data_IF_006832522085
#
_entry.id   IF_006832522085
#
_cell.length_a   1.000
_cell.length_b   1.000
_cell.length_c   1.000
_cell.angle_alpha   90.00
_cell.angle_beta   90.00
_cell.angle_gamma   90.00
#
_symmetry.space_group_name_H-M   'P 1'
#
loop_
_entity.id
_entity.type
_entity.pdbx_description
1 polymer ?
#
# COMPACT_ATOMS: atom_id res chain seq x y z
N UNK A 1 -62.39 -6.45 -1.51
CA UNK A 1 -63.23 -5.09 -1.19
C UNK A 1 -62.98 -4.35 -0.51
N UNK A 2 -63.01 -3.11 -1.28
CA UNK A 2 -62.30 -2.31 -2.52
C UNK A 2 -61.35 -1.56 -2.17
N UNK A 3 -60.32 -1.77 -3.33
CA UNK A 3 -59.56 -0.19 -3.86
C UNK A 3 -60.86 0.43 -5.06
N UNK A 4 -60.38 1.01 -5.98
CA UNK A 4 -59.28 2.25 -5.69
C UNK A 4 -59.98 3.37 -6.19
N UNK A 5 -59.40 4.70 -6.59
CA UNK A 5 -59.56 5.40 -7.42
C UNK A 5 -58.95 6.79 -7.80
N UNK A 6 -57.43 6.53 -9.14
CA UNK A 6 -57.21 7.83 -9.91
C UNK A 6 -58.04 7.51 -10.78
N UNK A 7 -58.49 8.55 -11.48
CA UNK A 7 -57.76 9.10 -13.02
C UNK A 7 -58.01 10.75 -12.64
N UNK A 8 -57.41 11.79 -13.85
CA UNK A 8 -57.08 11.31 -15.18
C UNK A 8 -56.35 12.74 -15.56
N UNK A 9 -55.33 12.75 -16.36
CA UNK A 9 -54.41 13.03 -17.73
C UNK A 9 -55.84 14.37 -17.95
N UNK A 10 -55.00 15.09 -18.29
CA UNK A 10 -55.57 16.28 -19.96
C UNK A 10 -53.95 16.78 -19.81
N UNK A 11 -53.42 16.71 -21.62
CA UNK A 11 -52.80 17.33 -22.31
C UNK A 11 -52.93 19.05 -22.52
N UNK A 12 -52.17 19.91 -22.33
CA UNK A 12 -51.87 20.74 -23.25
C UNK A 12 -50.37 21.39 -23.42
N UNK A 13 -50.89 21.26 -25.15
CA UNK A 13 -49.50 21.77 -26.07
C UNK A 13 -49.77 23.08 -25.91
N UNK A 14 -48.61 23.92 -25.52
CA UNK A 14 -48.77 25.32 -25.89
C UNK A 14 -47.56 25.95 -26.41
N UNK A 15 -47.76 25.72 -28.24
CA UNK A 15 -46.66 26.43 -28.31
C UNK A 15 -46.63 27.95 -28.45
N UNK A 16 -45.41 28.47 -27.53
CA UNK A 16 -44.76 29.98 -27.92
C UNK A 16 -43.45 30.07 -28.92
N UNK A 17 -43.96 30.79 -29.63
CA UNK A 17 -43.12 30.94 -30.80
C UNK A 17 -42.42 32.37 -30.17
N UNK A 18 -41.24 32.39 -29.76
CA UNK A 18 -40.44 34.08 -29.33
C UNK A 18 -39.70 34.33 -30.48
N UNK A 19 -40.46 35.38 -30.97
CA UNK A 19 -39.78 36.81 -32.20
C UNK A 19 -38.70 36.86 -31.58
N UNK A 20 -37.37 36.72 -32.89
CA UNK A 20 -35.92 37.66 -32.75
C UNK A 20 -36.31 38.74 -33.45
N UNK A 21 -36.47 39.32 -32.71
CA UNK A 21 -36.06 41.20 -32.64
C UNK A 21 -34.51 41.49 -32.83
N UNK A 22 -34.59 41.83 -33.60
CA UNK A 22 -33.21 42.03 -34.78
C UNK A 22 -33.20 43.68 -34.27
N UNK A 23 -32.10 44.46 -33.08
CA UNK A 23 -31.55 45.69 -32.68
C UNK A 23 -31.07 45.84 -33.15
N UNK A 24 -30.22 46.52 -34.41
CA UNK A 24 -29.25 46.96 -34.76
C UNK A 24 -28.71 48.10 -33.84
N UNK A 25 -26.78 47.61 -33.25
CA UNK A 25 -26.62 48.58 -32.25
C UNK A 25 -25.38 49.27 -32.61
N UNK A 26 -25.11 51.01 -32.57
CA UNK A 26 -24.09 51.51 -33.88
C UNK A 26 -22.74 51.32 -32.79
N UNK A 27 -21.77 51.26 -33.74
CA UNK A 27 -20.53 51.22 -33.08
C UNK A 27 -20.05 52.26 -32.66
N UNK A 28 -19.60 52.42 -31.62
CA UNK A 28 -18.94 53.90 -30.72
C UNK A 28 -17.45 53.35 -30.08
N UNK A 29 -16.65 53.87 -31.27
CA UNK A 29 -15.59 53.83 -30.90
C UNK A 29 -14.60 54.29 -29.43
N UNK A 30 -14.86 54.09 -28.29
CA UNK A 30 -14.29 54.82 -27.13
C UNK A 30 -12.80 53.81 -27.11
N UNK A 31 -11.81 54.58 -27.25
CA UNK A 31 -10.41 54.36 -26.98
C UNK A 31 -10.39 54.99 -25.54
N UNK A 32 -10.17 53.86 -24.77
CA UNK A 32 -9.69 54.09 -23.01
C UNK A 32 -8.84 52.94 -23.08
N UNK A 33 -7.76 53.88 -22.85
CA UNK A 33 -6.31 53.22 -22.26
C UNK A 33 -6.23 53.22 -21.14
N UNK A 34 -6.39 51.51 -21.00
CA UNK A 34 -5.87 50.77 -20.06
C UNK A 34 -4.86 49.83 -19.93
N UNK A 35 -3.98 49.70 -19.46
CA UNK A 35 -2.89 48.59 -19.05
C UNK A 35 -3.39 48.06 -18.34
N UNK A 36 -4.25 46.70 -18.82
CA UNK A 36 -4.55 45.74 -17.84
C UNK A 36 -3.46 44.39 -18.68
N UNK A 37 -2.38 44.05 -18.08
CA UNK A 37 -1.92 42.99 -18.93
C UNK A 37 -2.43 41.96 -18.64
N UNK A 38 -3.39 41.40 -19.86
CA UNK A 38 -4.04 40.35 -19.61
C UNK A 38 -3.08 39.13 -19.74
N UNK A 39 -2.70 38.04 -18.66
CA UNK A 39 -1.72 37.09 -18.24
C UNK A 39 -3.04 36.20 -18.84
N UNK A 40 -2.76 35.71 -20.00
CA UNK A 40 -3.33 34.64 -20.69
C UNK A 40 -3.06 33.60 -19.72
N UNK A 41 -4.26 32.55 -19.05
CA UNK A 41 -3.72 31.27 -18.65
C UNK A 41 -2.69 30.61 -19.62
N UNK A 42 -1.41 30.65 -19.52
CA UNK A 42 -0.53 29.53 -19.61
C UNK A 42 -1.44 28.10 -19.71
N UNK A 43 -1.84 27.80 -20.95
CA UNK A 43 -1.81 26.35 -21.22
C UNK A 43 -0.62 25.42 -20.58
N UNK A 44 -0.15 25.44 -19.55
CA UNK A 44 0.56 24.26 -18.88
C UNK A 44 0.43 23.16 -20.17
N UNK A 45 0.69 23.16 -20.91
CA UNK A 45 1.20 21.65 -21.32
C UNK A 45 1.33 20.29 -20.69
N UNK A 46 0.35 19.72 -20.64
CA UNK A 46 1.15 18.49 -19.42
C UNK A 46 2.37 17.53 -19.89
N UNK A 47 3.44 18.12 -19.06
CA UNK A 47 4.33 17.30 -19.51
C UNK A 47 4.39 15.81 -19.80
N UNK A 48 4.32 15.64 -21.20
CA UNK A 48 4.09 14.04 -21.26
C UNK A 48 5.34 13.39 -20.93
N UNK A 49 5.41 12.39 -19.68
CA UNK A 49 6.59 11.59 -19.37
C UNK A 49 6.76 10.34 -20.25
N UNK A 50 7.51 9.94 -21.14
CA UNK A 50 8.15 8.98 -21.67
C UNK A 50 8.50 7.54 -20.72
N UNK A 51 9.02 8.01 -19.93
CA UNK A 51 9.59 6.68 -18.42
C UNK A 51 9.87 7.66 -17.42
N UNK A 52 8.73 7.58 -16.46
CA UNK A 52 8.25 8.28 -15.38
C UNK A 52 9.61 7.24 -14.49
N UNK A 53 10.13 7.54 -13.85
CA UNK A 53 11.28 7.39 -12.14
C UNK A 53 11.14 7.37 -11.49
N UNK A 54 10.28 8.32 -11.28
CA UNK A 54 9.46 8.62 -9.53
C UNK A 54 8.73 9.80 -9.58
N UNK A 55 8.65 10.17 -8.50
CA UNK A 55 7.51 11.37 -8.18
C UNK A 55 8.38 12.41 -6.71
N UNK A 56 8.36 13.46 -7.21
CA UNK A 56 8.63 14.28 -5.93
C UNK A 56 7.84 14.37 -5.16
N UNK A 57 8.10 14.13 -3.63
CA UNK A 57 7.23 14.12 -2.22
C UNK A 57 7.83 14.86 -1.08
N UNK A 58 8.36 15.91 -1.68
CA UNK A 58 8.80 17.10 -0.74
C UNK A 58 8.98 18.57 -1.65
N UNK A 59 8.60 19.51 -0.76
CA UNK A 59 9.22 21.23 -1.00
C UNK A 59 10.58 21.20 -0.99
N UNK A 60 11.55 22.14 -1.78
CA UNK A 60 12.79 22.76 -2.03
C UNK A 60 13.23 22.27 -2.88
N UNK A 61 12.69 21.83 -4.20
CA UNK A 61 13.40 21.96 -5.23
C UNK A 61 13.18 22.79 -5.96
N UNK A 62 14.01 23.62 -6.99
CA UNK A 62 14.25 24.69 -7.27
C UNK A 62 12.91 24.43 -9.30
N UNK A 63 13.09 23.90 -9.31
CA UNK A 63 11.93 23.88 -10.75
C UNK A 63 10.93 22.43 -10.36
N UNK A 64 11.18 21.34 -10.05
CA UNK A 64 10.15 20.63 -9.73
C UNK A 64 9.51 20.43 -8.39
N UNK A 65 7.95 20.96 -8.68
CA UNK A 65 6.70 21.09 -7.26
C UNK A 65 6.95 19.71 -6.85
N UNK A 66 6.23 19.74 -5.66
CA UNK A 66 5.57 18.60 -4.69
C UNK A 66 4.71 17.80 -6.01
N UNK A 67 4.99 16.32 -5.95
CA UNK A 67 3.97 15.48 -7.04
C UNK A 67 4.23 15.41 -8.52
N UNK A 68 5.56 16.44 -8.87
CA UNK A 68 5.56 15.87 -10.41
C UNK A 68 6.44 14.73 -10.23
N UNK A 69 6.37 14.51 -11.55
CA UNK A 69 6.86 13.07 -12.29
C UNK A 69 8.20 13.02 -12.28
N UNK A 70 9.14 12.59 -12.39
CA UNK A 70 10.28 12.49 -12.31
C UNK A 70 11.14 11.91 -14.07
N UNK A 71 11.14 12.35 -15.05
CA UNK A 71 11.24 11.92 -15.94
C UNK A 71 12.66 11.95 -16.43
N UNK A 72 13.31 10.79 -17.77
CA UNK A 72 14.75 10.79 -18.24
C UNK A 72 15.06 11.98 -18.51
N UNK A 73 16.13 12.37 -18.14
CA UNK A 73 16.80 13.85 -18.46
C UNK A 73 16.35 14.76 -17.32
N UNK A 74 15.60 14.65 -16.47
CA UNK A 74 15.13 15.64 -15.25
C UNK A 74 16.34 16.06 -14.36
N UNK A 75 16.94 16.84 -13.83
CA UNK A 75 17.42 17.25 -12.56
C UNK A 75 17.24 17.41 -11.09
N UNK A 76 17.39 16.49 -9.87
CA UNK A 76 16.76 17.21 -8.86
C UNK A 76 17.73 18.53 -8.06
N UNK A 77 17.20 19.27 -8.01
CA UNK A 77 18.06 20.54 -7.88
C UNK A 77 17.47 21.36 -6.20
N UNK A 78 17.93 20.87 -5.42
CA UNK A 78 17.40 21.55 -3.74
C UNK A 78 17.97 22.48 -3.63
N UNK A 79 17.06 23.57 -3.40
CA UNK A 79 16.97 25.14 -2.91
C UNK A 79 18.52 24.88 -1.37
N UNK A 80 18.83 25.95 -1.71
CA UNK A 80 19.43 26.74 -0.52
C UNK A 80 19.17 26.19 0.80
N UNK A 81 19.52 25.51 1.92
CA UNK A 81 18.85 25.13 2.71
C UNK A 81 17.79 23.79 3.06
N UNK A 82 17.62 23.13 1.39
CA UNK A 82 16.56 22.32 1.64
C UNK A 82 17.14 21.11 1.07
N UNK A 83 16.11 19.84 1.73
CA UNK A 83 16.54 18.57 1.44
C UNK A 83 14.98 18.04 0.71
N UNK A 84 14.83 17.41 -0.37
CA UNK A 84 13.95 17.32 -1.31
C UNK A 84 13.90 15.66 -1.26
N UNK A 85 12.68 15.52 -1.33
CA UNK A 85 12.65 13.59 -1.82
C UNK A 85 11.92 13.37 -2.53
N UNK A 86 11.86 12.52 -2.81
CA UNK A 86 11.40 11.74 -4.53
C UNK A 86 11.25 10.00 -3.50
N UNK A 87 9.71 9.46 -4.35
CA UNK A 87 9.79 8.40 -4.41
C UNK A 87 10.53 8.08 -5.70
N UNK A 88 11.11 6.90 -5.76
CA UNK A 88 12.17 6.32 -6.95
C UNK A 88 10.87 4.55 -7.27
N UNK A 89 10.82 4.50 -8.80
CA UNK A 89 9.86 3.23 -9.00
C UNK A 89 11.37 2.46 -9.01
N UNK A 90 11.85 2.87 -9.50
CA UNK A 90 13.00 1.91 -9.77
C UNK A 90 13.87 0.81 -8.91
N UNK A 91 14.37 1.60 -7.78
CA UNK A 91 14.92 1.25 -6.76
C UNK A 91 13.77 0.79 -5.75
N UNK A 92 12.43 0.75 -5.93
CA UNK A 92 11.83 1.06 -4.49
C UNK A 92 12.38 1.51 -3.38
N UNK A 93 12.43 2.84 -3.30
CA UNK A 93 12.80 3.25 -2.37
C UNK A 93 12.54 4.79 -1.94
N UNK A 94 12.20 5.76 -1.05
CA UNK A 94 12.03 6.64 -0.93
C UNK A 94 13.66 7.38 -0.80
N UNK A 95 14.10 8.44 -1.61
CA UNK A 95 15.26 9.29 -1.44
C UNK A 95 15.43 10.32 -0.97
N UNK A 96 16.50 10.96 -0.18
CA UNK A 96 16.79 12.72 0.64
C UNK A 96 17.43 12.91 -0.62
N UNK A 97 17.47 14.51 -0.87
CA UNK A 97 18.66 15.28 -1.79
C UNK A 97 18.66 15.96 -1.20
N UNK A 98 19.91 15.94 -0.67
CA UNK A 98 20.26 17.47 0.27
C UNK A 98 20.99 18.40 -0.67
N UNK A 99 21.52 19.77 -0.20
CA UNK A 99 21.60 21.27 -0.61
C UNK A 99 23.14 20.57 -0.62
N UNK A 100 23.99 21.74 -2.08
CA UNK A 100 25.10 21.59 -2.21
C UNK A 100 25.36 20.31 -3.52
N UNK A 101 24.72 19.67 -4.56
CA UNK A 101 24.55 18.98 -5.11
C UNK A 101 23.66 19.24 -6.54
N UNK A 102 23.52 19.24 -7.50
CA UNK A 102 22.60 19.00 -9.07
C UNK A 102 22.50 17.63 -9.22
N UNK A 103 21.66 16.76 -9.06
CA UNK A 103 21.34 15.35 -9.11
C UNK A 103 20.71 15.12 -10.45
N UNK A 104 21.80 14.71 -11.41
CA UNK A 104 21.02 14.01 -12.88
C UNK A 104 20.18 12.83 -12.15
N UNK A 105 19.00 12.76 -12.83
CA UNK A 105 18.16 11.51 -12.52
C UNK A 105 19.01 10.13 -13.36
N UNK A 106 19.34 10.33 -14.44
CA UNK A 106 20.41 9.29 -14.91
C UNK A 106 21.23 8.45 -13.80
N UNK A 107 20.71 7.72 -12.82
CA UNK A 107 21.81 6.82 -12.37
C UNK A 107 21.22 6.83 -10.07
N UNK A 108 19.93 8.03 -10.35
CA UNK A 108 19.66 8.07 -8.65
C UNK A 108 18.46 7.05 -8.03
N UNK A 109 17.73 6.98 -9.22
CA UNK A 109 16.80 5.82 -8.26
C UNK A 109 17.15 4.82 -8.99
N UNK A 110 18.48 3.94 -9.67
CA UNK A 110 18.83 3.03 -9.67
C UNK A 110 19.07 1.91 -8.49
N UNK A 111 18.12 0.69 -8.17
CA UNK A 111 18.75 0.16 -7.40
C UNK A 111 20.00 0.13 -6.79
N UNK A 112 20.70 0.20 -5.75
CA UNK A 112 22.07 0.59 -5.49
C UNK A 112 22.86 -1.31 -5.68
N UNK A 113 23.95 -1.15 -6.56
CA UNK A 113 24.65 -2.05 -7.20
C UNK A 113 24.57 -3.63 -5.67
N UNK A 114 24.95 -3.01 -4.76
CA UNK A 114 24.37 -4.08 -3.42
C UNK A 114 23.41 -4.61 -2.65
N UNK A 115 21.99 -3.49 -3.00
CA UNK A 115 20.54 -4.56 -2.59
C UNK A 115 20.46 -5.54 -3.52
N UNK A 116 21.02 -6.07 -4.29
CA UNK A 116 20.68 -7.01 -5.30
C UNK A 116 20.40 -8.34 -4.07
N UNK A 117 21.04 -8.05 -2.72
CA UNK A 117 21.58 -9.36 -1.78
C UNK A 117 21.13 -8.82 -0.65
N UNK A 118 19.93 -7.72 -0.10
CA UNK A 118 19.48 -7.80 0.87
C UNK A 118 18.75 -9.29 0.91
N UNK A 119 19.21 -10.18 1.02
CA UNK A 119 18.32 -11.39 1.02
C UNK A 119 17.34 -11.36 1.40
N UNK A 120 16.15 -10.60 1.31
CA UNK A 120 14.65 -10.50 1.74
C UNK A 120 13.91 -11.97 1.75
N UNK A 121 14.10 -11.75 3.40
CA UNK A 121 13.35 -13.51 3.79
C UNK A 121 11.96 -13.76 3.38
N UNK A 122 11.90 -14.45 2.14
CA UNK A 122 10.96 -14.82 1.75
C UNK A 122 10.89 -16.84 2.18
N UNK A 123 9.46 -17.02 1.79
CA UNK A 123 9.81 -18.39 1.67
C UNK A 123 10.50 -19.04 0.68
N UNK A 124 10.48 -17.98 -0.72
CA UNK A 124 11.56 -18.10 -1.69
C UNK A 124 12.83 -18.33 -1.64
N UNK A 125 13.70 -17.94 -0.51
CA UNK A 125 15.09 -17.88 0.31
C UNK A 125 15.42 -17.67 1.18
N UNK A 126 15.20 -18.92 2.31
CA UNK A 126 15.54 -19.40 3.78
C UNK A 126 16.52 -19.15 4.10
N UNK A 127 17.51 -19.85 3.24
CA UNK A 127 19.23 -19.96 3.52
C UNK A 127 19.31 -18.94 4.39
N UNK A 128 19.76 -18.77 5.50
CA UNK A 128 20.31 -17.87 6.38
C UNK A 128 19.41 -16.46 7.13
N UNK A 129 18.28 -17.21 6.80
CA UNK A 129 17.16 -16.01 7.24
C UNK A 129 16.70 -16.67 8.70
N UNK A 130 16.64 -15.21 9.37
CA UNK A 130 16.09 -15.53 10.69
C UNK A 130 14.91 -16.33 11.02
N UNK A 131 14.46 -17.16 11.94
CA UNK A 131 13.24 -17.67 12.00
C UNK A 131 12.11 -16.94 11.80
N UNK A 132 11.65 -16.61 10.75
CA UNK A 132 10.20 -15.66 10.28
C UNK A 132 8.95 -16.33 10.73
N UNK A 133 8.11 -15.82 10.69
CA UNK A 133 6.37 -15.92 11.02
C UNK A 133 6.24 -17.36 9.45
N UNK A 134 5.21 -17.84 10.35
CA UNK A 134 5.12 -19.36 9.00
C UNK A 134 5.80 -20.60 9.62
N UNK A 135 5.68 -21.42 9.27
CA UNK A 135 5.99 -23.05 9.37
C UNK A 135 7.43 -23.23 9.74
N UNK A 136 7.80 -22.84 11.37
CA UNK A 136 8.42 -23.99 11.69
C UNK A 136 7.96 -25.09 11.54
N UNK A 137 9.12 -26.11 11.38
CA UNK A 137 8.69 -27.57 11.11
C UNK A 137 8.04 -28.26 12.04
N UNK A 138 7.46 -27.82 12.82
CA UNK A 138 6.22 -27.79 14.24
C UNK A 138 4.78 -27.46 13.48
N UNK A 139 4.28 -28.79 12.86
CA UNK A 139 2.76 -28.70 12.38
C UNK A 139 1.73 -28.24 13.24
N UNK A 140 2.34 -28.27 14.50
CA UNK A 140 1.66 -27.92 16.18
C UNK A 140 1.53 -26.64 16.20
N UNK A 141 2.12 -25.69 15.75
CA UNK A 141 1.93 -24.05 15.97
C UNK A 141 0.79 -23.67 15.47
N UNK A 142 0.53 -22.47 16.35
CA UNK A 142 -0.71 -21.31 16.17
C UNK A 142 0.10 -20.65 15.02
N UNK A 143 -0.56 -20.29 14.03
CA UNK A 143 0.12 -19.16 12.84
C UNK A 143 -0.92 -17.97 13.35
N UNK A 144 -0.06 -17.36 13.27
CA UNK A 144 -0.72 -15.49 13.09
C UNK A 144 -0.62 -15.32 11.78
N UNK A 145 -1.29 -14.29 11.64
CA UNK A 145 -1.96 -13.64 9.89
C UNK A 145 -1.50 -12.33 10.37
N UNK A 146 -2.13 -11.77 11.34
CA UNK A 146 -1.88 -10.40 11.60
C UNK A 146 -1.03 -9.78 12.62
N UNK A 147 -0.67 -8.82 13.25
CA UNK A 147 0.27 -7.79 12.17
C UNK A 147 0.67 -8.54 10.72
N UNK A 148 0.80 -7.97 9.93
CA UNK A 148 1.63 -8.81 8.81
C UNK A 148 3.05 -8.80 8.84
N UNK A 149 3.40 -7.62 9.14
CA UNK A 149 4.84 -7.53 9.25
C UNK A 149 5.59 -7.75 11.16
N UNK A 150 6.27 -7.34 11.14
CA UNK A 150 6.94 -6.86 12.46
C UNK A 150 7.82 -5.45 13.17
N UNK A 151 7.18 -4.50 12.27
CA UNK A 151 6.97 -3.07 12.60
C UNK A 151 5.69 -2.58 12.15
N UNK A 152 5.11 -1.72 12.98
CA UNK A 152 3.76 -0.76 13.08
C UNK A 152 3.49 0.12 13.25
N UNK A 153 3.06 0.96 11.97
CA UNK A 153 3.02 2.55 12.01
C UNK A 153 2.22 2.65 13.00
N UNK A 154 1.11 1.82 13.63
CA UNK A 154 0.02 2.31 14.50
C UNK A 154 0.16 1.42 15.85
N UNK A 155 -0.22 2.27 17.03
CA UNK A 155 -0.31 1.34 18.64
C UNK A 155 -1.19 0.50 18.67
N UNK A 156 -2.10 0.62 18.13
CA UNK A 156 -3.18 -0.02 18.03
C UNK A 156 -3.70 -1.30 17.28
N UNK A 157 -2.26 -2.48 16.59
CA UNK A 157 -2.72 -3.05 15.62
C UNK A 157 -4.02 -4.21 15.81
N UNK A 158 -4.88 -4.24 14.91
CA UNK A 158 -5.32 -5.71 14.55
C UNK A 158 -4.37 -6.98 14.58
N UNK A 159 -4.87 -7.96 16.00
CA UNK A 159 -4.43 -9.16 15.96
C UNK A 159 -5.40 -10.53 15.09
N UNK A 160 -4.69 -11.20 14.19
CA UNK A 160 -5.72 -12.04 13.82
C UNK A 160 -4.99 -13.27 13.86
N UNK A 161 -5.23 -14.65 13.42
CA UNK A 161 -4.63 -16.25 13.28
C UNK A 161 -5.41 -16.95 12.55
N UNK A 162 -4.90 -18.06 11.97
CA UNK A 162 -5.98 -19.36 11.70
C UNK A 162 -6.39 -20.03 12.41
N UNK A 163 -7.87 -20.53 12.60
CA UNK A 163 -7.91 -21.64 13.80
C UNK A 163 -7.80 -22.58 14.12
N UNK A 164 -7.83 -22.71 14.78
CA UNK A 164 -7.22 -24.37 15.12
C UNK A 164 -8.40 -25.46 15.89
N UNK A 165 -8.10 -26.81 15.13
CA UNK A 165 -9.29 -27.68 15.08
C UNK A 165 -9.83 -27.91 16.55
N UNK A 166 -10.81 -28.08 17.02
CA UNK A 166 -11.77 -28.03 17.98
C UNK A 166 -11.26 -27.42 19.53
N UNK A 167 -10.59 -25.97 19.40
CA UNK A 167 -10.42 -24.48 20.16
C UNK A 167 -11.35 -23.96 20.00
N UNK A 168 -12.20 -23.88 21.65
CA UNK A 168 -13.06 -23.27 21.66
C UNK A 168 -12.79 -21.83 22.27
N UNK A 169 -11.95 -21.50 22.87
CA UNK A 169 -11.48 -20.25 22.97
C UNK A 169 -9.63 -19.82 22.33
N UNK A 170 -9.36 -18.75 22.53
CA UNK A 170 -8.19 -17.81 22.53
C UNK A 170 -7.60 -17.30 23.19
N UNK A 171 -6.87 -16.95 24.14
CA UNK A 171 -5.74 -16.55 25.15
C UNK A 171 -5.01 -15.41 23.62
N UNK A 172 -5.14 -14.39 23.76
CA UNK A 172 -4.33 -13.18 23.35
C UNK A 172 -4.15 -12.37 24.47
N UNK A 173 -1.74 -12.33 24.29
CA UNK A 173 -1.36 -12.10 25.89
C UNK A 173 -0.55 -10.59 24.84
N UNK A 174 -0.33 -9.60 25.55
CA UNK A 174 0.70 -8.91 24.72
C UNK A 174 1.48 -8.20 25.72
N UNK A 175 3.20 -8.40 25.47
CA UNK A 175 3.78 -8.42 26.54
C UNK A 175 4.69 -7.39 26.05
N UNK A 176 5.75 -6.83 27.13
CA UNK A 176 6.76 -5.53 26.96
C UNK A 176 7.38 -5.65 28.22
N UNK A 177 8.56 -4.83 28.61
CA UNK A 177 8.90 -3.99 29.71
C UNK A 177 8.13 -3.19 30.34
N UNK A 178 7.59 -3.82 31.86
CA UNK A 178 6.73 -3.37 32.07
C UNK A 178 5.52 -3.24 31.91
N UNK A 179 4.99 -3.60 30.84
CA UNK A 179 3.79 -3.54 30.10
C UNK A 179 3.22 -5.54 29.49
N UNK A 180 1.82 -5.21 30.20
CA UNK A 180 1.22 -6.69 30.20
C UNK A 180 -0.42 -6.02 29.91
N UNK A 181 -0.61 -6.78 28.68
CA UNK A 181 -2.26 -7.12 28.93
C UNK A 181 -2.50 -8.59 28.72
N UNK A 182 -3.40 -9.20 28.79
CA UNK A 182 -4.29 -10.26 28.23
C UNK A 182 -6.13 -10.16 28.25
N UNK A 183 -6.32 -10.95 27.28
CA UNK A 183 -8.20 -11.12 27.35
C UNK A 183 -8.22 -12.70 26.30
N UNK A 184 -9.48 -13.26 26.60
CA UNK A 184 -9.60 -14.32 25.67
C UNK A 184 -10.81 -14.08 25.22
N UNK A 185 -10.43 -14.65 24.17
CA UNK A 185 -11.52 -14.73 22.87
C UNK A 185 -12.11 -15.91 22.33
N UNK A 186 -13.47 -16.04 21.56
CA UNK A 186 -13.64 -17.08 20.84
C UNK A 186 -13.63 -16.87 19.59
N UNK A 187 -13.29 -15.79 18.88
CA UNK A 187 -13.28 -15.63 17.32
C UNK A 187 -11.62 -15.39 17.61
N UNK A 188 -11.24 -15.33 15.88
CA UNK A 188 -9.90 -15.39 15.68
C UNK A 188 -9.36 -14.01 14.80
N UNK A 189 -10.20 -13.27 15.15
CA UNK A 189 -9.75 -11.59 14.73
C UNK A 189 -10.00 -10.83 16.03
N UNK A 190 -9.18 -10.15 16.43
CA UNK A 190 -9.33 -9.54 17.84
C UNK A 190 -8.86 -7.90 16.82
N UNK A 191 -9.86 -7.26 16.46
CA UNK A 191 -9.43 -5.22 16.72
C UNK A 191 -8.48 -5.22 18.09
N UNK A 192 -8.09 -4.27 18.00
CA UNK A 192 -7.58 -4.00 19.39
C UNK A 192 -8.41 -3.53 19.99
N UNK A 193 -8.49 -3.76 21.94
CA UNK A 193 -9.36 -4.08 22.35
C UNK A 193 -9.58 -1.78 23.53
N UNK A 194 -10.69 -1.22 23.36
CA UNK A 194 -10.29 0.14 23.43
C UNK A 194 -9.66 0.61 24.71
N UNK A 195 -10.12 -0.28 25.67
CA UNK A 195 -10.21 -0.62 27.35
C UNK A 195 -8.19 -1.03 27.36
N UNK A 196 -7.53 -1.35 26.54
CA UNK A 196 -6.62 -2.24 27.04
C UNK A 196 -5.58 -0.85 26.66
N UNK A 197 -4.59 -0.84 27.85
CA UNK A 197 -3.26 0.59 27.28
C UNK A 197 -2.57 -0.18 25.82
N UNK A 198 -2.42 1.03 24.63
CA UNK A 198 -1.71 0.99 23.50
C UNK A 198 -0.31 1.32 23.76
N UNK A 199 0.22 0.43 22.42
CA UNK A 199 1.38 0.46 23.09
C UNK A 199 2.39 1.98 22.28
N UNK A 200 3.34 1.89 22.89
CA UNK A 200 4.10 3.15 22.83
C UNK A 200 4.91 2.88 22.05
N UNK A 201 5.12 4.17 21.42
CA UNK A 201 6.21 4.55 20.47
C UNK A 201 7.76 4.03 20.34
N UNK A 202 8.53 3.94 19.88
CA UNK A 202 9.62 3.06 19.68
C UNK A 202 9.73 1.71 20.70
N UNK A 203 9.20 1.60 20.68
CA UNK A 203 8.95 0.21 21.80
C UNK A 203 8.85 -1.29 20.96
N UNK A 204 9.29 -2.34 21.78
CA UNK A 204 8.99 -3.63 21.15
C UNK A 204 8.18 -4.47 21.83
N UNK A 205 7.01 -5.06 21.62
CA UNK A 205 6.16 -5.85 22.25
C UNK A 205 5.97 -7.52 21.51
N UNK A 206 5.71 -8.13 22.36
CA UNK A 206 5.99 -10.03 22.14
C UNK A 206 4.07 -10.31 22.12
N UNK A 207 3.81 -10.44 21.24
CA UNK A 207 2.06 -10.93 20.79
C UNK A 207 2.08 -12.59 20.94
N UNK A 208 1.22 -12.78 21.76
CA UNK A 208 1.22 -14.44 22.29
C UNK A 208 -0.14 -14.85 22.02
N UNK A 209 -0.44 -15.67 21.20
CA UNK A 209 -1.86 -16.51 21.17
C UNK A 209 -1.44 -17.92 21.17
N UNK A 210 -2.39 -18.41 22.31
CA UNK A 210 -2.65 -19.49 22.76
C UNK A 210 -4.48 -20.27 22.56
N UNK A 211 -4.12 -21.39 21.29
CA UNK A 211 -5.65 -21.99 21.59
C UNK A 211 -6.12 -22.96 22.37
N UNK A 212 -7.06 -22.89 23.09
CA UNK A 212 -7.46 -23.14 24.62
C UNK A 212 -8.89 -24.43 23.90
N UNK A 213 -8.81 -25.37 24.82
CA UNK A 213 -10.25 -26.23 24.79
C UNK A 213 -10.91 -26.40 26.30
N UNK A 214 -11.63 -25.50 26.50
CA UNK A 214 -11.74 -25.38 28.21
C UNK A 214 -10.15 -25.00 28.61
N UNK A 215 -10.17 -24.92 29.73
CA UNK A 215 -9.07 -24.32 30.68
C UNK A 215 -7.62 -24.71 29.98
N UNK A 216 -7.46 -25.57 29.03
CA UNK A 216 -6.54 -26.25 28.68
C UNK A 216 -5.85 -25.63 27.10
N UNK A 217 -4.47 -25.33 27.58
CA UNK A 217 -4.10 -25.24 25.89
C UNK A 217 -3.63 -26.09 25.32
N UNK A 218 -3.87 -26.00 23.86
CA UNK A 218 -3.76 -27.19 22.71
C UNK A 218 -2.41 -27.58 22.05
N UNK A 219 -2.25 -26.36 21.57
CA UNK A 219 -1.10 -25.83 20.79
C UNK A 219 0.16 -25.44 21.20
N UNK A 220 1.43 -25.03 20.10
CA UNK A 220 2.19 -24.27 20.48
C UNK A 220 1.45 -22.89 20.49
N UNK A 221 2.00 -21.84 21.36
CA UNK A 221 1.32 -20.66 21.05
C UNK A 221 2.24 -19.72 19.98
N UNK A 222 1.55 -19.27 19.28
CA UNK A 222 1.65 -17.91 18.31
C UNK A 222 2.10 -16.96 19.01
N UNK A 223 3.69 -16.82 18.29
CA UNK A 223 4.62 -15.69 18.83
C UNK A 223 5.21 -15.03 17.91
N UNK A 224 4.92 -13.49 18.23
CA UNK A 224 5.07 -12.66 17.03
C UNK A 224 5.69 -11.56 17.90
N UNK A 225 7.22 -10.63 17.81
CA UNK A 225 7.80 -9.64 18.18
C UNK A 225 7.32 -8.53 16.78
N UNK A 226 7.09 -7.32 17.81
CA UNK A 226 6.33 -6.07 16.59
C UNK A 226 7.32 -4.98 17.25
N UNK A 227 7.31 -4.32 16.63
CA UNK A 227 8.29 -3.00 17.19
C UNK A 227 7.12 -1.63 16.44
N UNK A 228 7.22 -0.70 17.30
CA UNK A 228 6.55 0.23 16.86
C UNK A 228 7.69 1.54 16.75
N UNK A 229 7.76 2.30 15.93
CA UNK A 229 8.83 3.01 15.42
C UNK A 229 8.67 4.09 16.09
N UNK A 230 9.49 4.71 16.35
CA UNK A 230 9.60 6.75 16.83
C UNK A 230 8.72 6.88 16.48
N UNK A 231 7.62 8.09 17.33
CA UNK A 231 6.62 8.59 16.44
C UNK A 231 7.31 10.12 15.52
N UNK A 232 8.44 10.40 15.63
CA UNK A 232 8.82 11.25 14.58
C UNK A 232 8.78 10.12 13.28
N UNK A 233 9.19 9.41 13.40
CA UNK A 233 9.57 8.34 12.00
C UNK A 233 7.59 7.96 11.94
N UNK A 234 6.84 8.26 12.57
CA UNK A 234 5.77 7.64 12.00
C UNK A 234 5.02 8.99 11.42
N UNK A 235 5.23 10.46 12.19
CA UNK A 235 4.61 11.30 11.67
C UNK A 235 5.18 11.67 10.08
N UNK A 236 6.38 11.85 10.04
CA UNK A 236 7.19 11.55 8.93
C UNK A 236 6.42 10.57 7.81
N UNK A 237 6.39 9.33 7.71
CA UNK A 237 5.67 8.85 6.94
C UNK A 237 3.99 9.45 6.53
N UNK A 238 3.52 9.70 7.96
CA UNK A 238 2.08 9.91 7.48
C UNK A 238 1.99 11.25 6.97
N UNK A 239 2.99 12.05 6.88
CA UNK A 239 3.08 13.36 5.91
C UNK A 239 3.48 13.21 4.65
N UNK A 240 4.40 12.03 4.38
CA UNK A 240 4.51 12.06 3.29
C UNK A 240 3.39 11.00 2.14
N UNK A 241 2.62 10.15 3.25
CA UNK A 241 1.28 9.26 2.57
C UNK A 241 0.17 10.25 2.51
N UNK A 242 -0.19 11.45 3.29
CA UNK A 242 -1.04 12.96 2.91
C UNK A 242 -0.67 13.27 1.71
N UNK A 243 0.48 13.91 1.45
CA UNK A 243 0.77 14.57 0.32
C UNK A 243 0.67 13.86 -0.79
N UNK A 244 0.89 12.37 -0.83
CA UNK A 244 0.09 11.80 -2.02
C UNK A 244 -1.43 11.19 -2.22
N UNK A 245 -1.82 11.22 -0.98
CA UNK A 245 -3.15 11.21 -1.29
C UNK A 245 -4.06 12.41 -1.43
N UNK A 246 -2.92 13.79 -1.54
CA UNK A 246 -3.72 15.20 -1.87
C UNK A 246 -3.21 15.39 -3.07
N UNK A 247 -1.93 14.68 -4.08
CA UNK A 247 -2.06 14.18 -5.33
C UNK A 247 -3.23 14.22 -6.43
N UNK A 248 -4.54 14.08 -6.69
CA UNK A 248 -5.54 13.35 -7.03
C UNK A 248 -4.95 12.38 -7.83
N UNK A 249 -4.10 11.79 -7.87
CA UNK A 249 -3.65 10.61 -8.26
C UNK A 249 -5.02 9.28 -8.82
N UNK A 250 -5.19 8.24 -9.35
CA UNK A 250 -5.94 7.50 -9.32
C UNK A 250 -4.96 6.30 -8.35
N UNK A 251 -6.08 5.92 -7.42
CA UNK A 251 -5.99 5.31 -6.36
C UNK A 251 -5.18 3.95 -6.58
N UNK A 252 -5.38 3.39 -7.65
CA UNK A 252 -4.34 2.35 -8.10
C UNK A 252 -3.17 2.66 -8.34
N UNK A 253 -3.19 3.80 -9.12
CA UNK A 253 -1.41 4.59 -9.17
C UNK A 253 -1.02 4.62 -7.94
N UNK A 254 -1.66 5.20 -7.00
CA UNK A 254 -0.95 6.16 -5.82
C UNK A 254 -0.96 4.70 -5.02
N UNK A 255 -1.52 3.59 -4.85
CA UNK A 255 -1.43 2.59 -4.24
C UNK A 255 0.18 1.60 -4.28
N UNK A 256 0.27 1.59 -5.54
CA UNK A 256 1.16 0.25 -6.76
C UNK A 256 2.47 1.60 -6.46
N UNK A 257 3.00 2.75 -7.15
CA UNK A 257 3.55 3.85 -7.08
C UNK A 257 4.52 4.31 -6.55
N UNK A 258 3.06 4.84 -5.41
CA UNK A 258 4.00 5.93 -4.30
C UNK A 258 3.70 5.15 -3.06
N UNK A 259 2.34 4.80 -2.54
CA UNK A 259 2.52 4.61 -1.44
C UNK A 259 3.07 2.83 -0.84
N UNK A 260 3.12 2.25 -1.94
CA UNK A 260 3.91 0.44 -1.27
C UNK A 260 5.09 0.86 -1.17
N UNK A 261 5.76 1.74 -2.30
CA UNK A 261 6.99 2.51 -1.57
C UNK A 261 7.61 2.88 -0.32
N UNK A 262 6.78 4.15 0.04
CA UNK A 262 6.91 4.77 1.03
C UNK A 262 6.75 3.77 2.40
N UNK A 263 5.26 2.95 2.54
CA UNK A 263 5.24 1.86 3.81
C UNK A 263 6.78 1.13 3.45
N UNK A 264 6.64 0.36 2.51
CA UNK A 264 7.97 -0.71 2.15
C UNK A 264 9.58 -0.42 2.51
N UNK A 265 9.60 1.30 2.26
CA UNK A 265 10.88 1.37 2.48
C UNK A 265 11.36 1.50 3.97
N UNK A 266 10.40 1.58 4.69
CA UNK A 266 10.62 1.64 6.44
C UNK A 266 10.02 0.43 7.01
N UNK A 267 9.59 -0.74 6.01
CA UNK A 267 9.23 -2.46 6.27
C UNK A 267 7.48 -2.37 6.92
N UNK A 268 6.81 -1.05 6.70
CA UNK A 268 5.12 -1.61 7.06
C UNK A 268 4.58 -1.99 6.01
N UNK A 269 4.71 -3.05 6.22
CA UNK A 269 4.15 -4.41 5.94
C UNK A 269 2.59 -4.17 5.80
N UNK A 270 1.95 -4.24 7.21
CA UNK A 270 0.62 -4.09 7.24
C UNK A 270 0.00 -3.08 6.33
N UNK A 271 0.68 -1.94 6.52
CA UNK A 271 0.03 -0.82 6.24
C UNK A 271 -0.16 -1.04 4.08
N UNK A 272 0.88 -1.44 3.76
CA UNK A 272 0.95 -1.82 1.92
C UNK A 272 0.09 -3.09 1.87
N UNK A 273 -0.02 -3.79 2.41
CA UNK A 273 -1.22 -4.98 2.01
C UNK A 273 -2.36 -4.74 2.52
N UNK A 274 -2.95 -3.93 3.55
CA UNK A 274 -4.00 -2.71 3.61
C UNK A 274 -4.84 -2.29 2.62
N UNK A 275 -3.27 -1.22 2.35
CA UNK A 275 -3.68 -0.40 1.28
C UNK A 275 -4.11 -0.99 0.03
N UNK A 276 -3.31 -2.27 -0.71
CA UNK A 276 -3.76 -2.93 -1.86
C UNK A 276 -4.82 -4.16 -1.45
N UNK A 277 -5.20 -4.11 -0.52
CA UNK A 277 -6.47 -5.23 -0.21
C UNK A 277 -7.60 -4.32 -0.65
N UNK A 278 -7.92 -2.92 0.00
CA UNK A 278 -8.75 -1.70 -0.48
C UNK A 278 -8.86 -1.81 -1.78
N UNK A 279 -7.73 -1.41 -2.60
CA UNK A 279 -7.72 -1.61 -4.13
C UNK A 279 -8.46 -2.88 -4.63
N UNK A 280 -8.58 -4.04 -4.43
CA UNK A 280 -8.69 -5.08 -4.82
C UNK A 280 -10.19 -5.16 -4.04
N UNK A 281 -10.72 -5.02 -3.23
CA UNK A 281 -11.89 -5.22 -2.30
C UNK A 281 -13.24 -4.11 -3.20
N UNK A 282 -12.49 -2.69 -3.71
CA UNK A 282 -13.14 -1.16 -4.66
C UNK A 282 -12.95 -1.71 -6.48
N UNK A 283 -12.55 -3.49 -6.39
CA UNK A 283 -13.15 -3.33 -7.86
C UNK A 283 -12.19 -3.32 -8.74
N UNK A 284 -10.42 -2.97 -8.09
CA UNK A 284 -9.61 -3.21 -9.39
C UNK A 284 -9.49 -4.52 -10.13
N UNK A 285 -9.42 -4.20 -11.48
CA UNK A 285 -9.15 -5.05 -12.87
C UNK A 285 -7.46 -4.93 -13.26
N UNK A 286 -6.47 -4.05 -12.13
CA UNK A 286 -5.10 -4.07 -12.52
C UNK A 286 -4.43 -5.38 -12.26
N UNK A 287 -3.97 -6.55 -13.14
CA UNK A 287 -3.01 -7.24 -12.93
C UNK A 287 -1.76 -6.93 -11.99
N UNK A 288 -1.21 -6.00 -12.09
CA UNK A 288 0.17 -5.74 -11.44
C UNK A 288 -0.27 -5.33 -9.75
N UNK A 289 -2.08 -4.95 -9.83
CA UNK A 289 -2.18 -4.84 -8.58
C UNK A 289 -1.92 -6.23 -7.50
N UNK A 290 -2.80 -6.97 -8.32
CA UNK A 290 -2.48 -8.31 -7.95
C UNK A 290 -1.26 -9.07 -7.44
N UNK A 291 -0.69 -8.88 -8.51
CA UNK A 291 0.73 -9.16 -8.49
C UNK A 291 1.72 -8.62 -6.90
N UNK A 292 1.86 -7.52 -6.78
CA UNK A 292 2.17 -7.29 -5.68
C UNK A 292 1.84 -7.71 -4.56
N UNK A 293 0.41 -7.39 -4.89
CA UNK A 293 -0.37 -8.00 -3.42
C UNK A 293 0.21 -9.43 -3.12
N UNK A 294 0.42 -10.32 -4.00
CA UNK A 294 0.86 -11.28 -4.03
C UNK A 294 2.65 -11.15 -3.50
N UNK A 295 3.37 -10.79 -3.62
CA UNK A 295 4.44 -10.30 -3.51
C UNK A 295 4.73 -10.38 -2.01
N UNK A 296 4.05 -9.08 -1.51
CA UNK A 296 3.70 -8.61 -0.30
C UNK A 296 2.98 -9.73 1.30
N UNK A 297 2.07 -10.95 0.19
CA UNK A 297 1.69 -12.02 1.27
C UNK A 297 3.05 -12.82 1.59
N UNK A 298 4.11 -13.04 0.27
CA UNK A 298 5.41 -13.80 0.12
C UNK A 298 6.42 -13.12 1.33
N UNK A 299 6.44 -11.69 1.36
CA UNK A 299 7.29 -10.94 2.62
C UNK A 299 6.46 -11.56 4.37
N UNK A 300 5.04 -11.34 4.00
CA UNK A 300 4.29 -11.98 5.04
C UNK A 300 4.50 -13.59 5.31
N UNK A 301 5.02 -13.86 4.86
CA UNK A 301 4.75 -15.58 4.78
C UNK A 301 3.73 -16.43 4.73
N UNK A 302 2.68 -15.87 3.84
CA UNK A 302 1.47 -16.46 3.53
C UNK A 302 1.33 -16.90 2.32
N UNK A 303 1.51 -17.94 2.06
CA UNK A 303 2.02 -18.42 1.10
C UNK A 303 0.88 -18.67 0.34
N UNK A 304 -0.36 -19.24 0.69
CA UNK A 304 -1.63 -19.62 0.05
C UNK A 304 -2.68 -18.09 -0.79
N UNK A 305 -2.50 -17.15 0.48
CA UNK A 305 -3.01 -16.16 0.05
C UNK A 305 -1.98 -15.44 -1.32
N UNK A 306 -0.46 -15.57 -0.96
CA UNK A 306 0.18 -15.50 -2.34
C UNK A 306 -0.14 -16.18 -3.61
N UNK A 307 -0.34 -16.89 -3.32
CA UNK A 307 -0.54 -17.79 -4.67
C UNK A 307 -2.17 -17.90 -5.40
N UNK A 308 -3.14 -17.45 -4.16
CA UNK A 308 -4.81 -17.59 -4.68
C UNK A 308 -4.38 -15.48 -5.70
N UNK A 309 -3.50 -14.62 -4.93
CA UNK A 309 -3.16 -13.40 -5.62
C UNK A 309 -2.90 -13.05 -7.19
N UNK A 310 -1.56 -14.17 -7.16
CA UNK A 310 -0.81 -14.79 -8.43
C UNK A 310 -1.60 -15.23 -9.13
N UNK A 311 -2.57 -16.29 -8.78
CA UNK A 311 -3.51 -16.77 -10.06
C UNK A 311 -4.27 -15.79 -10.87
N UNK A 312 -4.69 -14.91 -9.55
CA UNK A 312 -5.91 -13.96 -10.05
C UNK A 312 -5.44 -12.96 -11.18
N UNK A 313 -3.93 -12.26 -10.68
CA UNK A 313 -2.85 -11.62 -11.39
C UNK A 313 -2.89 -11.92 -13.12
N UNK A 314 -2.51 -13.54 -13.06
CA UNK A 314 -2.39 -14.52 -14.03
C UNK A 314 -3.53 -14.03 -15.52
N UNK A 315 -5.01 -14.55 -14.36
CA UNK A 315 -5.75 -14.21 -15.25
C UNK A 315 -6.23 -12.91 -15.61
N UNK A 316 -5.80 -12.04 -14.68
CA UNK A 316 -6.33 -10.55 -15.30
C UNK A 316 -5.51 -10.34 -16.68
N UNK A 317 -3.96 -10.22 -16.43
CA UNK A 317 -2.84 -10.31 -17.38
C UNK A 317 -3.10 -10.68 -19.13
N UNK A 318 -3.71 -12.13 -18.60
CA UNK A 318 -4.03 -12.64 -19.89
C UNK A 318 -5.03 -12.13 -20.74
N UNK A 319 -6.30 -11.60 -20.18
CA UNK A 319 -7.76 -11.22 -20.31
C UNK A 319 -7.15 -10.06 -20.31
N UNK A 320 -6.60 -9.16 -19.94
CA UNK A 320 -6.05 -7.73 -20.98
C UNK A 320 -4.94 -7.28 -21.74
N UNK A 321 -4.15 -8.55 -22.19
CA UNK A 321 -3.36 -9.24 -23.37
C UNK A 321 -1.42 -8.31 -22.46
N UNK A 322 -1.82 -8.03 -20.92
CA UNK A 322 -0.70 -7.75 -20.93
C UNK A 322 0.83 -8.82 -20.68
N UNK A 323 1.68 -8.93 -21.95
CA UNK A 323 2.41 -10.49 -21.69
C UNK A 323 3.24 -9.81 -20.57
N UNK A 324 3.98 -8.74 -20.63
CA UNK A 324 4.97 -8.34 -19.34
C UNK A 324 4.51 -8.77 -18.11
N UNK A 325 3.03 -8.18 -17.66
CA UNK A 325 2.97 -9.07 -16.34
C UNK A 325 2.89 -10.48 -16.56
N UNK A 326 1.95 -11.01 -17.29
CA UNK A 326 1.96 -12.37 -17.18
C UNK A 326 3.05 -13.07 -17.40
N UNK A 327 4.36 -12.87 -17.85
CA UNK A 327 5.50 -13.17 -17.52
C UNK A 327 6.16 -12.97 -16.58
N UNK A 328 5.95 -11.83 -15.60
CA UNK A 328 6.55 -11.99 -14.24
C UNK A 328 5.68 -12.59 -13.33
N UNK A 329 4.65 -12.56 -13.43
CA UNK A 329 3.56 -13.61 -12.43
C UNK A 329 3.56 -15.21 -12.89
N UNK A 330 3.96 -15.50 -14.27
CA UNK A 330 4.13 -16.80 -14.27
C UNK A 330 5.63 -17.18 -13.43
N UNK A 331 6.93 -16.46 -13.36
CA UNK A 331 7.88 -16.32 -13.07
C UNK A 331 7.71 -17.06 -11.52
N UNK A 332 7.05 -16.38 -10.83
CA UNK A 332 6.14 -16.27 -9.22
C UNK A 332 6.05 -17.57 -8.91
N UNK A 333 4.86 -17.89 -9.97
CA UNK A 333 4.04 -18.87 -9.41
C UNK A 333 4.90 -20.39 -9.39
N UNK A 334 6.11 -20.24 -10.68
CA UNK A 334 7.11 -21.26 -10.90
C UNK A 334 8.07 -21.16 -10.04
N UNK A 335 7.98 -20.30 -8.99
CA UNK A 335 9.40 -20.49 -7.99
C UNK A 335 8.24 -21.23 -6.89
N UNK A 336 7.16 -20.81 -6.69
CA UNK A 336 6.56 -20.99 -4.81
C UNK A 336 6.17 -22.69 -5.47
N UNK A 337 5.69 -23.23 -6.87
CA UNK A 337 5.63 -24.68 -7.16
C UNK A 337 7.15 -25.55 -6.88
N UNK A 338 8.16 -24.87 -7.40
CA UNK A 338 9.33 -25.24 -7.01
C UNK A 338 9.64 -25.92 -5.41
N UNK A 339 9.21 -24.75 -4.66
CA UNK A 339 9.27 -24.88 -3.30
C UNK A 339 8.55 -26.07 -2.58
N UNK A 340 7.58 -26.39 -3.32
CA UNK A 340 5.95 -27.29 -2.96
C UNK A 340 6.79 -28.91 -3.00
N UNK A 341 7.17 -28.89 -4.05
CA UNK A 341 8.64 -29.88 -4.14
C UNK A 341 9.82 -30.24 -3.71
N UNK A 342 10.26 -29.31 -2.33
CA UNK A 342 11.32 -29.72 -2.31
C UNK A 342 10.97 -31.03 -0.52
N UNK A 343 11.19 -32.17 -0.69
CA UNK A 343 11.41 -32.93 0.37
C UNK A 343 11.68 -32.36 1.30
N UNK A 344 11.01 -32.11 2.09
CA UNK A 344 11.16 -31.96 3.68
C UNK A 344 12.24 -32.49 4.48
N UNK A 345 13.22 -31.60 4.68
CA UNK A 345 14.39 -32.35 5.45
C UNK A 345 14.54 -32.83 6.27
N UNK A 346 14.21 -34.66 5.76
CA UNK A 346 14.37 -35.55 7.05
C UNK A 346 14.87 -35.62 8.65
N UNK A 347 14.25 -35.44 9.23
CA UNK A 347 14.91 -35.37 11.31
C UNK A 347 15.92 -36.39 10.54
N UNK A 348 17.16 -36.00 11.59
CA UNK A 348 17.73 -36.88 12.01
C UNK A 348 17.55 -38.17 12.70
N UNK A 349 18.16 -38.75 12.32
CA UNK A 349 17.29 -40.10 13.15
C UNK A 349 17.78 -40.19 14.76
N UNK A 350 17.04 -39.96 15.60
CA UNK A 350 17.63 -40.02 17.07
C UNK A 350 17.66 -41.70 17.09
#
# INVERSE_FOLDING_TARGET
MPNPDTPNSTNEIGKKVSRIQVATIALIIFLSNSDDGLAQPKLVAKRVCINELGRIISLGDRYLAVGSEICLGDKINPANGSTVKAVCYSSRQVLEFQQSSVFGVSGICTPPQFQAERRQCTPLNRDGCPKMKGPGEDQESLKLITPYGNILLNTRPKISWYPVKNATSYTVEVTSYEFHWEIEVKDTILPYPKERKELEYGAAYTITVTANKGDSPMNYPGKLVVHVLPESDVKQVLEEVNIINKLGLSADEAALNDLDIIYMSKGFLDETINSLKARVAAGSKNPTLFRVLGDRYLDAWLLDEAFREYKMAEWLAKSSGNSNELAQVQSRLKLMKSQSQQPMRRKPAQ
#
